data_IF_502928180194
#
_entry.id   IF_502928180194
#
_cell.length_a   1.000
_cell.length_b   1.000
_cell.length_c   1.000
_cell.angle_alpha   90.00
_cell.angle_beta   90.00
_cell.angle_gamma   90.00
#
_symmetry.space_group_name_H-M   'P 1'
#
loop_
_entity.id
_entity.type
_entity.pdbx_description
1 polymer ?
#
# COMPACT_ATOMS: atom_id res chain seq x y z
N UNK A 1 7.97 1.12 5.30
CA UNK A 1 6.68 1.24 4.79
C UNK A 1 5.29 1.34 5.94
N UNK A 2 5.50 0.16 6.67
CA UNK A 2 4.37 0.38 8.01
C UNK A 2 4.96 1.43 8.67
N UNK A 3 5.76 1.84 9.24
CA UNK A 3 5.86 3.20 9.75
C UNK A 3 5.65 4.51 9.13
N UNK A 4 5.89 4.47 8.39
CA UNK A 4 5.01 5.72 7.36
C UNK A 4 3.71 5.66 6.83
N UNK A 5 3.12 4.33 6.87
CA UNK A 5 1.59 4.49 7.04
C UNK A 5 1.29 4.69 8.19
N UNK A 6 1.86 4.57 9.75
CA UNK A 6 1.22 4.59 11.05
C UNK A 6 1.79 5.99 11.18
N UNK A 7 2.79 6.45 11.17
CA UNK A 7 2.75 8.14 11.17
C UNK A 7 2.54 8.88 10.68
N UNK A 8 1.84 8.32 9.23
CA UNK A 8 0.83 9.62 8.68
C UNK A 8 -0.35 8.98 8.63
N UNK A 9 -1.32 7.84 9.54
CA UNK A 9 -2.90 7.58 9.74
C UNK A 9 -2.86 6.98 8.61
N UNK A 10 -2.53 6.33 7.39
CA UNK A 10 -2.67 5.60 6.15
C UNK A 10 -3.16 4.16 6.53
N UNK A 11 -4.60 3.99 5.98
CA UNK A 11 -4.74 2.14 6.18
C UNK A 11 -4.02 1.89 4.67
N UNK A 12 -3.79 2.31 3.74
CA UNK A 12 -3.27 2.53 2.37
C UNK A 12 -2.56 3.51 1.87
N UNK A 13 -1.80 2.69 0.94
CA UNK A 13 -0.21 3.76 0.33
C UNK A 13 0.02 2.64 -0.91
N UNK A 14 0.13 3.61 -1.97
CA UNK A 14 0.66 2.82 -2.83
C UNK A 14 2.17 3.42 -3.01
N UNK A 15 3.40 2.61 -3.09
CA UNK A 15 5.00 3.28 -2.89
C UNK A 15 5.02 3.18 -4.16
N UNK A 16 6.06 3.96 -4.43
CA UNK A 16 6.78 3.97 -5.73
C UNK A 16 8.51 4.03 -5.46
N UNK A 17 9.43 3.15 -6.33
CA UNK A 17 10.45 2.63 -6.22
C UNK A 17 11.12 2.60 -7.65
N UNK A 18 12.78 3.05 -7.40
CA UNK A 18 13.68 3.03 -8.53
C UNK A 18 14.62 2.00 -8.01
N UNK A 19 14.75 1.21 -8.96
CA UNK A 19 16.64 0.38 -8.99
C UNK A 19 17.21 1.16 -10.00
N UNK A 20 18.41 1.60 -9.04
CA UNK A 20 19.64 2.38 -10.68
C UNK A 20 20.20 1.25 -10.75
N UNK A 21 21.38 1.77 -12.05
CA UNK A 21 22.22 0.74 -12.54
C UNK A 21 23.12 -0.02 -11.28
N UNK A 22 23.33 0.47 -10.31
CA UNK A 22 24.30 -0.43 -9.46
C UNK A 22 23.37 -1.10 -8.29
N UNK A 23 22.16 -1.46 -8.52
CA UNK A 23 21.03 -2.45 -7.70
C UNK A 23 21.34 -1.53 -6.15
N UNK A 24 21.26 -0.28 -6.98
CA UNK A 24 20.67 0.74 -5.12
C UNK A 24 18.89 1.38 -5.06
N UNK A 25 18.57 0.65 -4.35
CA UNK A 25 17.05 1.23 -4.19
C UNK A 25 16.95 2.84 -4.07
N UNK A 26 15.95 3.43 -4.77
CA UNK A 26 15.53 4.78 -4.30
C UNK A 26 14.01 5.14 -4.33
N UNK A 27 13.63 5.56 -2.95
CA UNK A 27 12.52 5.69 -3.23
C UNK A 27 11.84 6.92 -3.35
N UNK A 28 10.86 7.28 -3.93
CA UNK A 28 10.02 8.29 -4.63
C UNK A 28 9.38 8.81 -4.01
N UNK A 29 7.79 8.47 -3.94
CA UNK A 29 6.80 8.49 -2.99
C UNK A 29 5.70 7.79 -2.85
N UNK A 30 4.89 8.07 -2.00
CA UNK A 30 3.44 7.54 -1.49
C UNK A 30 2.63 8.28 -2.30
N UNK A 31 1.28 7.49 -2.62
CA UNK A 31 0.12 8.17 -3.30
C UNK A 31 -0.58 7.06 -2.07
N UNK A 32 -1.50 8.57 -1.38
CA UNK A 32 -2.29 7.65 -0.22
C UNK A 32 -4.15 7.04 -0.78
N UNK A 33 -4.30 7.85 -2.18
CA UNK A 33 -5.08 7.34 -3.19
C UNK A 33 -4.83 6.40 -4.77
N UNK A 34 -3.13 5.73 -4.46
CA UNK A 34 -2.69 5.74 -5.43
C UNK A 34 -3.70 4.33 -6.01
N UNK A 35 -3.77 4.21 -7.42
CA UNK A 35 -4.46 3.58 -8.15
C UNK A 35 -3.74 2.08 -8.42
N UNK A 36 -4.57 1.22 -8.15
CA UNK A 36 -3.97 -0.16 -8.07
C UNK A 36 -4.38 -0.86 -9.37
N UNK A 37 -6.05 -0.71 -9.65
CA UNK A 37 -7.02 -1.22 -11.01
C UNK A 37 -5.95 -1.85 -12.08
N UNK A 38 -5.15 -1.41 -12.84
CA UNK A 38 -4.06 -1.79 -13.77
C UNK A 38 -3.18 -2.94 -13.97
N UNK A 39 -3.67 -3.44 -12.63
CA UNK A 39 -2.59 -4.65 -12.27
C UNK A 39 -3.52 -5.95 -12.63
N UNK A 40 -2.73 -6.93 -13.27
CA UNK A 40 -3.77 -8.31 -13.65
C UNK A 40 -4.10 -8.91 -12.83
N UNK A 41 -5.62 -9.33 -13.25
CA UNK A 41 -6.90 -10.01 -11.57
C UNK A 41 -6.16 -10.03 -10.55
N UNK A 42 -5.42 -11.26 -10.62
CA UNK A 42 -5.33 -11.95 -9.67
C UNK A 42 -4.36 -11.41 -8.38
N UNK A 43 -3.78 -9.92 -8.42
CA UNK A 43 -3.19 -9.13 -7.79
C UNK A 43 -3.82 -8.07 -7.49
N UNK A 44 -5.26 -7.40 -8.50
CA UNK A 44 -5.86 -6.48 -8.65
C UNK A 44 -7.58 -7.32 -7.26
N UNK A 45 -7.31 -8.53 -7.41
CA UNK A 45 -8.68 -9.10 -6.40
C UNK A 45 -8.19 -9.06 -5.26
N UNK A 46 -6.91 -9.48 -4.55
CA UNK A 46 -5.82 -9.49 -3.58
C UNK A 46 -6.25 -7.72 -2.66
N UNK A 47 -5.62 -6.60 -3.67
CA UNK A 47 -5.74 -5.36 -3.47
C UNK A 47 -7.40 -5.39 -3.31
N UNK A 48 -7.99 -5.64 -3.62
CA UNK A 48 -9.37 -5.23 -3.72
C UNK A 48 -10.27 -6.09 -1.97
N UNK A 49 -9.67 -6.88 -2.38
CA UNK A 49 -10.52 -7.89 -1.15
C UNK A 49 -9.61 -7.00 -0.22
N UNK A 50 -8.52 -7.27 0.32
CA UNK A 50 -7.92 -6.72 1.67
C UNK A 50 -8.28 -5.14 2.31
N UNK A 51 -8.86 -4.16 0.89
CA UNK A 51 -9.46 -2.81 1.07
C UNK A 51 -10.39 -3.08 1.58
N UNK A 52 -11.36 -4.34 1.13
CA UNK A 52 -12.99 -4.58 1.69
C UNK A 52 -12.87 -5.13 2.83
N UNK A 53 -12.17 -5.80 3.44
CA UNK A 53 -11.94 -6.52 4.51
C UNK A 53 -11.89 -5.65 5.69
N UNK A 54 -10.90 -4.51 5.43
CA UNK A 54 -10.18 -3.75 6.12
C UNK A 54 -11.75 -2.07 6.51
N UNK A 55 -12.35 -2.14 5.28
CA UNK A 55 -13.51 -1.40 4.89
C UNK A 55 -15.10 -2.13 6.26
N UNK A 56 -14.72 -3.10 5.77
CA UNK A 56 -16.43 -4.20 6.95
C UNK A 56 -15.48 -4.31 8.04
N UNK A 57 -14.10 -3.95 8.65
CA UNK A 57 -13.86 -4.36 9.67
C UNK A 57 -12.98 -3.74 10.54
N UNK A 58 -12.88 -2.41 10.62
CA UNK A 58 -12.31 -1.23 11.15
C UNK A 58 -11.54 -1.07 12.17
N UNK A 59 -12.25 -1.90 12.95
CA UNK A 59 -11.02 -2.52 14.43
C UNK A 59 -10.65 -3.38 14.41
N UNK A 60 -10.08 -4.19 13.43
CA UNK A 60 -9.43 -5.62 13.34
C UNK A 60 -7.85 -5.10 13.46
N UNK A 61 -7.61 -4.11 12.76
CA UNK A 61 -5.99 -3.54 12.87
C UNK A 61 -6.09 -2.58 14.48
N UNK A 62 -5.94 -2.91 15.72
CA UNK A 62 -5.50 -2.61 16.82
C UNK A 62 -5.25 -3.15 17.77
N UNK A 63 -3.68 -3.71 17.97
CA UNK A 63 -2.89 -4.02 18.85
C UNK A 63 -2.32 -3.00 18.49
N UNK A 64 -2.36 -2.14 20.47
CA UNK A 64 -1.51 -0.83 20.78
C UNK A 64 -0.23 -1.18 21.21
#
# INVERSE_FOLDING_TARGET
MRDYLTVFDLTYGAFDFGLDAVGVWHWHECSPNGQFAWFPEPITSRITAAIADRLQHPDREHPG
#
